data_IF_591633126783
#
_entry.id   IF_591633126783
#
_cell.length_a   1.000
_cell.length_b   1.000
_cell.length_c   1.000
_cell.angle_alpha   90.00
_cell.angle_beta   90.00
_cell.angle_gamma   90.00
#
_symmetry.space_group_name_H-M   'P 1'
#
loop_
_entity.id
_entity.type
_entity.pdbx_description
1 polymer ?
#
# COMPACT_ATOMS: atom_id res chain seq x y z
N UNK A 1 3.61 -21.16 6.56
CA UNK A 1 4.69 -19.57 5.68
C UNK A 1 2.98 -18.89 6.39
N UNK A 2 3.38 -17.90 7.39
CA UNK A 2 2.36 -16.88 7.78
C UNK A 2 2.35 -15.76 6.95
N UNK A 3 0.76 -16.18 7.09
CA UNK A 3 0.29 -14.86 5.48
C UNK A 3 0.19 -13.76 6.40
N UNK A 4 1.01 -12.91 6.69
CA UNK A 4 1.20 -11.75 6.90
C UNK A 4 0.34 -10.83 5.96
N UNK A 5 -0.88 -10.87 6.11
CA UNK A 5 -1.86 -9.87 5.27
C UNK A 5 -1.40 -8.45 5.46
N UNK A 6 -0.98 -7.48 6.50
CA UNK A 6 -0.14 -6.79 6.27
C UNK A 6 1.21 -6.75 6.15
N UNK A 7 1.98 -5.70 5.88
CA UNK A 7 3.51 -5.65 5.85
C UNK A 7 3.43 -4.08 5.84
N UNK A 8 4.08 -3.48 6.87
CA UNK A 8 5.36 -2.35 6.84
C UNK A 8 6.04 -2.44 5.84
N UNK A 9 6.68 -1.79 5.28
CA UNK A 9 8.25 -1.13 4.92
C UNK A 9 9.07 0.12 5.46
N UNK A 10 9.59 -0.20 6.48
CA UNK A 10 11.01 1.07 7.41
C UNK A 10 11.46 0.98 6.28
N UNK A 11 12.56 2.48 5.98
CA UNK A 11 13.40 2.27 4.67
C UNK A 11 13.24 3.71 4.10
N UNK A 12 14.86 3.89 3.41
CA UNK A 12 14.57 5.06 2.39
C UNK A 12 13.34 4.75 1.27
N UNK A 13 13.14 5.81 0.92
CA UNK A 13 11.93 5.75 -0.47
C UNK A 13 12.10 4.73 -1.89
N UNK A 14 14.03 4.58 -2.01
CA UNK A 14 13.84 3.93 -2.97
C UNK A 14 14.01 2.95 -2.81
N UNK A 15 14.85 1.75 -2.25
CA UNK A 15 14.33 0.45 -1.26
C UNK A 15 13.00 0.44 -1.11
N UNK A 16 12.58 1.24 -0.39
CA UNK A 16 10.92 0.91 -0.35
C UNK A 16 10.58 0.18 -1.01
N UNK A 17 10.15 1.43 -1.92
CA UNK A 17 9.38 1.41 -3.66
C UNK A 17 9.84 -0.09 -4.59
N UNK A 18 11.16 -0.56 -4.43
CA UNK A 18 11.30 -1.43 -5.29
C UNK A 18 10.94 -2.61 -4.58
N UNK A 19 10.80 -2.79 -2.94
CA UNK A 19 10.35 -4.00 -2.51
C UNK A 19 9.04 -3.84 -2.35
N UNK A 20 8.37 -2.79 -2.55
CA UNK A 20 6.60 -2.21 -3.11
C UNK A 20 6.67 -2.85 -3.99
N UNK A 21 7.39 -2.58 -5.26
CA UNK A 21 7.02 -2.99 -6.54
C UNK A 21 6.88 -4.67 -6.74
N UNK A 22 8.39 -5.33 -5.79
CA UNK A 22 8.60 -6.79 -6.30
C UNK A 22 7.15 -7.91 -5.52
N UNK A 23 6.72 -6.49 -4.34
CA UNK A 23 5.31 -7.38 -3.86
C UNK A 23 4.06 -7.35 -4.40
N UNK A 24 3.77 -6.15 -5.43
CA UNK A 24 2.67 -5.75 -6.14
C UNK A 24 2.92 -6.97 -7.60
N UNK A 25 3.97 -7.21 -7.79
CA UNK A 25 4.37 -8.24 -8.84
C UNK A 25 4.18 -9.26 -8.56
N UNK A 26 4.55 -9.63 -7.37
CA UNK A 26 3.52 -11.04 -6.39
C UNK A 26 2.54 -10.97 -6.21
N UNK A 27 1.86 -10.35 -6.07
CA UNK A 27 0.53 -10.24 -5.31
C UNK A 27 -0.24 -10.21 -7.21
N UNK A 28 0.01 -9.82 -7.91
CA UNK A 28 -0.52 -9.88 -9.23
C UNK A 28 -0.88 -10.82 -9.71
N UNK A 29 0.27 -11.66 -9.28
CA UNK A 29 -0.55 -13.17 -9.81
C UNK A 29 -1.71 -13.92 -9.02
N UNK A 30 -2.31 -13.39 -7.82
CA UNK A 30 -3.57 -13.64 -7.38
C UNK A 30 -4.95 -12.67 -7.53
N UNK A 31 -4.65 -11.34 -7.92
CA UNK A 31 -5.82 -10.27 -8.67
C UNK A 31 -5.21 -9.35 -8.84
N UNK A 32 -6.09 -8.41 -8.61
CA UNK A 32 -5.78 -7.11 -9.20
C UNK A 32 -4.67 -6.13 -7.91
N UNK A 33 -3.99 -5.08 -8.02
CA UNK A 33 -3.03 -5.02 -7.42
C UNK A 33 -3.37 -2.89 -7.79
N UNK A 34 -3.76 -2.31 -6.25
CA UNK A 34 -3.98 -1.10 -6.64
C UNK A 34 -2.43 -0.42 -5.98
N UNK A 35 -2.15 0.13 -6.55
CA UNK A 35 -0.50 0.64 -5.97
C UNK A 35 -0.82 2.44 -6.03
N UNK A 36 -0.84 3.03 -4.93
CA UNK A 36 -1.22 4.18 -3.72
C UNK A 36 0.33 4.83 -4.11
N UNK A 37 0.66 5.86 -4.81
CA UNK A 37 1.55 6.97 -5.12
C UNK A 37 1.41 8.51 -5.15
N UNK A 38 2.12 8.99 -4.10
CA UNK A 38 2.00 10.54 -4.03
C UNK A 38 2.52 11.08 -5.09
N UNK A 39 3.66 11.06 -6.11
CA UNK A 39 3.74 11.21 -7.16
C UNK A 39 3.97 10.13 -8.71
N UNK A 40 4.03 10.75 -9.97
CA UNK A 40 3.91 9.91 -11.07
C UNK A 40 5.28 9.24 -10.84
N UNK A 41 5.20 8.16 -11.47
CA UNK A 41 6.41 7.17 -11.67
C UNK A 41 7.28 7.34 -12.99
N UNK A 42 8.49 7.99 -12.88
CA UNK A 42 8.94 8.45 -14.38
C UNK A 42 9.65 7.19 -14.99
N UNK A 43 10.28 6.49 -14.10
CA UNK A 43 11.08 5.24 -14.81
C UNK A 43 10.42 4.07 -13.54
N UNK A 44 10.34 2.79 -13.96
CA UNK A 44 9.79 1.92 -13.53
C UNK A 44 10.98 1.14 -12.41
N UNK A 45 10.98 1.03 -10.89
CA UNK A 45 11.76 0.28 -10.31
C UNK A 45 12.77 -0.51 -11.14
N UNK A 46 13.92 -0.74 -11.07
CA UNK A 46 15.65 -1.78 -11.67
C UNK A 46 15.33 -2.42 -11.22
N UNK A 47 14.47 -3.68 -11.29
CA UNK A 47 14.52 -4.91 -10.71
C UNK A 47 15.91 -5.77 -11.00
N UNK A 48 16.49 -6.44 -10.11
CA UNK A 48 18.07 -6.79 -10.61
C UNK A 48 17.34 -8.49 -10.99
N UNK A 49 16.47 -8.47 -11.71
CA UNK A 49 15.84 -9.94 -12.24
C UNK A 49 15.28 -9.70 -13.89
N UNK A 50 15.87 -10.45 -14.91
CA UNK A 50 15.12 -10.02 -16.16
C UNK A 50 14.26 -10.29 -16.17
N UNK A 51 12.93 -9.09 -16.38
CA UNK A 51 11.35 -9.33 -16.88
C UNK A 51 11.07 -10.17 -17.97
N UNK A 52 11.23 -11.40 -17.40
CA UNK A 52 10.73 -12.20 -18.70
C UNK A 52 9.28 -11.92 -19.22
N UNK A 53 8.38 -12.85 -20.08
CA UNK A 53 7.11 -12.27 -20.70
C UNK A 53 6.02 -12.41 -19.37
N UNK A 54 6.59 -13.20 -18.34
CA UNK A 54 5.67 -13.33 -17.06
C UNK A 54 5.52 -12.42 -16.40
N UNK A 55 5.96 -11.25 -16.61
CA UNK A 55 6.27 -10.00 -15.44
C UNK A 55 4.85 -8.75 -16.61
N UNK A 56 5.09 -8.66 -17.88
CA UNK A 56 4.03 -8.04 -18.99
C UNK A 56 2.86 -8.50 -18.34
N UNK A 57 2.25 -9.49 -18.01
CA UNK A 57 1.02 -10.04 -18.18
C UNK A 57 0.49 -9.59 -16.52
N UNK A 58 1.49 -9.82 -15.44
CA UNK A 58 1.42 -9.25 -14.05
C UNK A 58 1.51 -7.67 -14.23
N UNK A 59 2.11 -7.25 -14.66
CA UNK A 59 2.11 -5.58 -14.97
C UNK A 59 0.24 -5.16 -15.55
N UNK A 60 -0.41 -5.84 -16.11
CA UNK A 60 -1.53 -5.29 -16.33
C UNK A 60 -2.47 -5.33 -14.93
N UNK A 61 -2.24 -6.14 -14.42
CA UNK A 61 -3.29 -6.37 -12.70
C UNK A 61 -2.62 -5.29 -12.09
N UNK A 62 -1.49 -4.82 -11.95
CA UNK A 62 -1.58 -3.34 -11.17
C UNK A 62 -1.97 -2.08 -11.95
N UNK A 63 -3.02 -1.41 -11.13
CA UNK A 63 -3.46 0.12 -11.51
C UNK A 63 -2.52 0.94 -10.41
N UNK A 64 -2.05 2.06 -11.21
CA UNK A 64 -1.23 2.99 -10.44
C UNK A 64 -2.10 4.08 -10.21
N UNK A 65 -2.35 4.75 -9.07
CA UNK A 65 -3.00 5.59 -8.61
C UNK A 65 -2.30 6.71 -8.39
N UNK A 66 -2.65 8.03 -8.29
CA UNK A 66 -2.17 9.20 -7.80
C UNK A 66 -2.63 10.04 -6.93
N UNK A 67 -2.02 10.06 -5.31
CA UNK A 67 -2.88 10.36 -4.59
C UNK A 67 -1.96 11.67 -4.02
N UNK A 68 -2.13 13.15 -4.37
CA UNK A 68 -1.09 14.40 -3.83
C UNK A 68 -1.39 15.11 -2.92
N UNK A 69 -2.91 14.28 -2.11
CA UNK A 69 -3.24 14.86 -0.93
C UNK A 69 -3.76 13.97 -0.09
N UNK A 70 -3.79 14.20 1.07
CA UNK A 70 -4.54 13.26 2.17
C UNK A 70 -6.06 13.01 1.60
N UNK A 71 -7.06 14.04 1.40
CA UNK A 71 -8.20 14.09 0.70
C UNK A 71 -8.27 13.34 -0.57
N UNK A 72 -7.67 12.96 -1.48
CA UNK A 72 -7.81 12.51 -2.69
C UNK A 72 -7.42 10.72 -2.28
N UNK A 73 -6.38 10.51 -1.13
CA UNK A 73 -6.10 9.25 -1.02
C UNK A 73 -7.48 8.98 0.05
N UNK A 74 -8.25 9.52 0.47
CA UNK A 74 -9.21 9.37 1.59
C UNK A 74 -10.24 9.18 0.20
N UNK A 75 -10.60 9.55 -0.21
CA UNK A 75 -11.40 9.64 -1.61
C UNK A 75 -11.10 8.34 -2.40
N UNK A 76 -10.21 7.83 -3.01
CA UNK A 76 -10.24 7.07 -3.65
C UNK A 76 -10.38 5.42 -2.79
N UNK A 77 -9.79 5.48 -1.39
CA UNK A 77 -9.94 4.77 -0.34
C UNK A 77 -11.60 4.55 -0.54
N UNK A 78 -12.48 5.49 -0.04
CA UNK A 78 -13.58 5.68 0.75
C UNK A 78 -14.40 4.99 -0.88
N UNK A 79 -13.86 5.43 -2.00
CA UNK A 79 -14.88 4.56 -3.03
C UNK A 79 -14.30 2.98 -3.58
N UNK A 80 -13.74 2.34 -2.90
CA UNK A 80 -13.28 0.87 -3.60
C UNK A 80 -14.36 -0.02 -3.03
N UNK A 81 -15.54 0.33 -2.82
CA UNK A 81 -16.71 -0.37 -2.24
C UNK A 81 -17.48 -0.49 -3.54
N UNK A 82 -17.32 0.93 -4.63
CA UNK A 82 -18.16 0.79 -5.35
C UNK A 82 -17.73 0.54 -7.12
N UNK A 83 -16.38 0.19 -6.81
CA UNK A 83 -15.59 -0.29 -7.59
C UNK A 83 -15.75 -2.11 -8.20
N UNK A 84 -16.54 -2.60 -9.74
CA UNK A 84 -16.75 -3.29 -9.79
C UNK A 84 -15.57 -4.54 -9.98
N UNK A 85 -14.16 -3.78 -10.07
CA UNK A 85 -12.92 -4.95 -9.88
C UNK A 85 -12.43 -4.27 -8.25
N UNK A 86 -12.73 -5.15 -7.20
CA UNK A 86 -11.97 -4.80 -5.36
C UNK A 86 -10.45 -5.52 -5.80
N UNK A 87 -9.24 -4.52 -5.55
CA UNK A 87 -7.85 -4.87 -5.52
C UNK A 87 -8.13 -5.63 -4.58
N UNK A 88 -7.45 -7.35 -5.20
CA UNK A 88 -6.54 -8.14 -3.65
C UNK A 88 -5.96 -7.71 -3.07
N UNK A 89 -5.16 -6.62 -3.85
CA UNK A 89 -3.89 -6.01 -2.65
C UNK A 89 -4.11 -4.15 -2.76
N UNK A 90 -3.74 -3.81 -1.77
CA UNK A 90 -3.50 -1.84 -1.52
C UNK A 90 -2.19 -2.46 -1.44
N UNK A 91 -1.82 -1.74 -2.34
CA UNK A 91 0.18 -0.82 -1.99
C UNK A 91 -0.15 0.52 -1.89
N UNK A 92 0.63 1.68 -0.60
CA UNK A 92 0.50 2.24 -0.12
C UNK A 92 2.05 2.78 -0.29
N UNK A 93 2.77 3.78 -1.30
CA UNK A 93 3.52 4.27 -0.87
C UNK A 93 3.95 5.43 -0.19
N UNK A 94 4.69 5.67 1.01
CA UNK A 94 5.23 6.14 1.45
C UNK A 94 3.89 7.18 2.80
N UNK A 95 3.51 6.75 3.43
CA UNK A 95 2.48 7.25 4.28
C UNK A 95 2.65 8.56 4.67
N UNK A 96 4.21 9.15 5.26
CA UNK A 96 4.51 10.17 5.34
C UNK A 96 4.18 11.11 4.73
N UNK A 97 4.26 10.91 3.45
CA UNK A 97 3.88 12.17 2.53
C UNK A 97 2.78 12.19 2.52
N UNK A 98 1.63 11.75 3.40
CA UNK A 98 0.38 12.23 3.21
C UNK A 98 0.06 13.06 4.94
N UNK A 99 1.19 13.02 5.75
CA UNK A 99 1.05 13.39 7.37
C UNK A 99 1.97 14.62 7.41
N UNK A 100 2.01 15.42 8.13
CA UNK A 100 3.48 16.37 8.46
C UNK A 100 4.12 15.43 9.53
N UNK A 101 5.54 15.61 9.38
CA UNK A 101 5.75 14.85 10.67
C UNK A 101 5.97 14.73 11.92
N UNK A 102 5.04 15.53 12.29
CA UNK A 102 4.94 15.83 13.61
C UNK A 102 3.21 15.38 13.86
N UNK A 103 3.06 14.96 12.89
CA UNK A 103 0.95 14.51 12.64
C UNK A 103 1.37 12.73 12.70
N UNK A 104 2.15 12.19 13.43
CA UNK A 104 2.49 10.95 13.28
C UNK A 104 0.67 10.17 13.82
N UNK A 105 0.69 10.68 14.58
CA UNK A 105 -1.29 10.14 14.84
C UNK A 105 -1.94 10.36 13.78
N UNK A 106 -2.31 11.20 12.98
CA UNK A 106 -2.99 11.31 11.54
C UNK A 106 -2.40 10.24 10.57
N UNK A 107 -1.54 10.00 10.32
CA UNK A 107 -0.82 8.93 10.10
C UNK A 107 -1.02 7.42 10.44
N UNK A 108 -1.18 7.07 11.58
CA UNK A 108 -2.07 5.98 12.44
C UNK A 108 -2.91 6.38 11.99
N UNK A 109 -3.70 7.02 12.02
CA UNK A 109 -5.52 7.23 11.97
C UNK A 109 -5.52 6.83 10.62
N UNK A 110 -5.24 7.32 9.63
CA UNK A 110 -4.96 6.78 8.19
C UNK A 110 -4.67 5.43 7.99
N UNK A 111 -3.76 4.94 8.49
CA UNK A 111 -3.45 3.52 8.75
C UNK A 111 -4.45 2.62 9.00
N UNK A 112 -4.95 2.81 10.32
CA UNK A 112 -6.31 2.34 10.93
C UNK A 112 -7.53 2.78 9.82
N UNK A 113 -8.23 3.25 9.25
CA UNK A 113 -8.66 3.33 7.91
C UNK A 113 -8.17 2.48 6.91
N UNK A 114 -7.34 2.72 6.16
CA UNK A 114 -6.92 1.43 5.03
C UNK A 114 -6.95 0.46 5.90
N UNK A 115 -6.44 -0.16 6.80
CA UNK A 115 -7.04 -1.38 7.30
C UNK A 115 -8.56 -1.84 7.58
N UNK A 116 -9.04 -0.78 7.66
CA UNK A 116 -10.80 -1.14 7.92
C UNK A 116 -11.07 -1.61 6.80
N UNK A 117 -10.62 -0.40 5.62
CA UNK A 117 -11.33 -0.33 3.82
C UNK A 117 -10.88 -1.79 3.51
N UNK A 118 -9.56 -2.67 3.60
CA UNK A 118 -8.97 -3.47 3.26
C UNK A 118 -9.77 -4.95 3.89
N UNK A 119 -10.11 -4.85 5.30
CA UNK A 119 -11.07 -5.76 5.97
C UNK A 119 -12.19 -5.44 5.37
N UNK A 120 -13.19 -4.54 4.71
CA UNK A 120 -14.42 -4.37 4.16
C UNK A 120 -14.12 -5.06 2.96
N UNK A 121 -12.92 -4.67 2.06
CA UNK A 121 -12.66 -4.95 0.96
C UNK A 121 -12.79 -6.77 0.77
N UNK A 122 -11.89 -7.61 1.55
CA UNK A 122 -12.23 -8.69 2.34
C UNK A 122 -13.49 -9.32 2.27
N UNK A 123 -14.24 -8.86 3.04
CA UNK A 123 -15.38 -9.19 3.10
C UNK A 123 -16.47 -9.07 2.04
N UNK A 124 -16.56 -8.15 1.13
CA UNK A 124 -17.33 -8.05 -0.29
C UNK A 124 -16.55 -8.83 -1.35
N UNK A 125 -15.54 -9.24 -1.55
CA UNK A 125 -15.24 -10.04 -2.46
C UNK A 125 -15.00 -11.32 -2.02
N UNK A 126 -15.00 -11.81 -0.91
CA UNK A 126 -15.11 -13.37 -0.36
C UNK A 126 -13.84 -13.73 -0.28
N UNK A 127 -12.66 -12.90 -0.43
CA UNK A 127 -10.82 -12.94 -0.92
C UNK A 127 -10.03 -12.43 -0.16
N UNK A 128 -9.08 -12.97 0.38
CA UNK A 128 -8.47 -11.91 1.48
C UNK A 128 -7.72 -10.92 0.24
N UNK A 129 -7.76 -10.07 1.28
CA UNK A 129 -7.20 -8.38 0.41
C UNK A 129 -5.74 -8.49 1.51
N UNK A 130 -5.17 -8.08 0.73
CA UNK A 130 -3.36 -7.65 0.73
C UNK A 130 -3.21 -6.09 1.10
N UNK A 131 -2.20 -5.72 2.52
CA UNK A 131 -2.01 -4.28 2.68
C UNK A 131 -0.26 -4.35 2.50
N UNK A 132 0.38 -3.46 1.71
CA UNK A 132 1.60 -2.92 1.90
C UNK A 132 1.49 -1.57 2.07
N UNK A 133 2.48 -0.98 3.08
CA UNK A 133 2.68 0.37 3.41
C UNK A 133 3.98 0.49 3.52
N UNK A 134 4.90 0.94 2.82
CA UNK A 134 6.11 2.00 3.14
C UNK A 134 6.23 3.56 3.88
N UNK A 135 6.54 3.58 5.24
CA UNK A 135 6.95 4.48 6.09
C UNK A 135 8.48 4.69 5.62
N UNK A 136 8.40 6.19 5.26
CA UNK A 136 10.12 6.71 5.68
C UNK A 136 11.04 6.60 6.71
N UNK A 137 12.08 6.51 6.06
CA UNK A 137 13.02 5.84 7.59
C UNK A 137 13.13 6.83 9.08
N UNK A 138 13.20 8.28 8.72
CA UNK A 138 12.94 9.14 9.95
C UNK A 138 11.81 9.05 10.69
N UNK A 139 10.78 8.91 10.20
CA UNK A 139 9.42 8.13 10.82
C UNK A 139 9.31 7.13 11.43
N UNK A 140 10.19 6.24 11.08
CA UNK A 140 10.18 4.65 11.18
C UNK A 140 9.76 4.12 12.56
N UNK A 141 10.52 4.68 13.78
CA UNK A 141 10.79 3.87 14.88
C UNK A 141 9.54 4.49 15.94
N UNK A 142 9.41 6.05 15.64
CA UNK A 142 7.96 6.84 16.24
C UNK A 142 6.67 6.14 15.61
N UNK A 143 6.39 6.24 14.50
CA UNK A 143 5.31 5.24 13.80
C UNK A 143 4.95 4.43 14.15
N UNK A 144 6.18 3.20 14.16
CA UNK A 144 5.75 1.94 14.97
C UNK A 144 5.39 2.03 16.39
N UNK A 145 6.07 2.69 17.08
CA UNK A 145 5.38 2.69 18.44
C UNK A 145 3.78 3.84 18.54
N UNK A 146 3.39 4.27 17.87
CA UNK A 146 2.18 4.77 17.51
C UNK A 146 1.46 3.99 17.41
N UNK A 147 1.54 2.95 16.21
CA UNK A 147 1.09 2.51 15.54
C UNK A 147 0.88 1.05 16.74
N UNK A 148 1.65 0.23 17.01
CA UNK A 148 1.40 -0.43 18.69
C UNK A 148 0.51 -0.40 19.19
N UNK A 149 0.52 1.09 20.11
CA UNK A 149 -0.97 1.48 20.59
C UNK A 149 -2.38 2.14 19.71
N UNK A 150 -2.15 2.13 18.69
CA UNK A 150 -3.43 2.00 17.82
C UNK A 150 -4.16 0.87 17.31
N UNK A 151 -3.09 -0.15 17.31
CA UNK A 151 -3.49 -1.87 17.71
C UNK A 151 -3.34 -2.61 18.31
N UNK A 152 -3.79 -2.00 19.52
CA UNK A 152 -4.02 -2.64 20.61
C UNK A 152 -5.67 -1.48 20.97
N UNK A 153 -6.30 -0.92 20.14
CA UNK A 153 -7.55 -0.77 19.91
C UNK A 153 -8.62 -1.30 19.05
N UNK A 154 -7.53 -2.37 17.96
CA UNK A 154 -8.56 -2.51 16.92
C UNK A 154 -8.52 -4.25 16.77
#
# INVERSE_FOLDING_TARGET
MERRDIIFYFGDSTTNRIRLFQDALSCAKFGKVLFILYEEIQELPQLSQDFSLISKQYMKMISFVYAKTINSLLGILSSLHEWQNIPSTIILDDITKFCCKEEIQKACGIVAFIIDTVRNCSRVSNLQCKLRISIDEEAGDDFYNNLREVHCVL
#
